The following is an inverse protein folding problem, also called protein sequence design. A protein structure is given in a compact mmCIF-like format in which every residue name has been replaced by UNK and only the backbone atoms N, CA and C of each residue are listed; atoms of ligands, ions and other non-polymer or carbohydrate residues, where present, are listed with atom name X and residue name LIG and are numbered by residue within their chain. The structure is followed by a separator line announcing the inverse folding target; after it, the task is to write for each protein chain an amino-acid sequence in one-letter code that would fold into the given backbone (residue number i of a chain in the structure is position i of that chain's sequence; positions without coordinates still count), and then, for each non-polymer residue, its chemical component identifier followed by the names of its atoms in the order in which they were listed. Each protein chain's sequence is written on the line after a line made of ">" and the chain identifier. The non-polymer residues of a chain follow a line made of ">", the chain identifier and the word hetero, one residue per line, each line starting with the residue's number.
data_IF_218305424078
#
_entry.id   IF_218305424078
#
_cell.length_a   1.000
_cell.length_b   1.000
_cell.length_c   1.000
_cell.angle_alpha   90.00
_cell.angle_beta   90.00
_cell.angle_gamma   90.00
#
_symmetry.space_group_name_H-M   'P 1'
#
loop_
_entity.id
_entity.type
_entity.pdbx_description
1 polymer ?
#
# COMPACT_ATOMS: atom_id res chain seq x y z
N UNK A 1 -19.53 -18.74 15.74
CA UNK A 1 -19.51 -18.56 15.49
C UNK A 1 -19.27 -17.10 14.73
N UNK A 2 -18.94 -17.08 14.36
CA UNK A 2 -18.90 -16.84 14.25
C UNK A 2 -19.14 -15.58 13.69
N UNK A 3 -18.58 -14.88 13.74
CA UNK A 3 -18.19 -13.86 13.44
C UNK A 3 -18.22 -13.42 12.70
N UNK A 4 -17.90 -12.85 13.08
CA UNK A 4 -18.20 -12.26 12.54
C UNK A 4 -17.95 -11.58 11.46
N UNK A 5 -18.84 -11.56 10.29
CA UNK A 5 -18.85 -11.40 9.50
C UNK A 5 -18.75 -10.06 9.34
N UNK A 6 -19.04 -9.33 10.41
CA UNK A 6 -18.63 -8.30 10.39
C UNK A 6 -17.19 -7.20 9.74
N UNK A 7 -16.27 -8.47 9.46
CA UNK A 7 -15.22 -8.52 8.92
C UNK A 7 -14.83 -9.18 7.67
N UNK A 8 -16.42 -8.59 6.90
CA UNK A 8 -15.53 -9.14 5.58
C UNK A 8 -15.38 -8.41 4.51
N UNK A 9 -14.45 -7.08 5.13
CA UNK A 9 -13.49 -6.33 4.45
C UNK A 9 -12.53 -6.87 4.70
N UNK A 10 -11.60 -7.05 3.52
CA UNK A 10 -10.02 -7.16 3.35
C UNK A 10 -9.75 -5.75 3.58
N UNK A 11 -8.19 -5.61 4.12
CA UNK A 11 -7.42 -4.62 4.41
C UNK A 11 -6.46 -4.02 3.64
N UNK A 12 -6.65 -3.13 3.42
CA UNK A 12 -5.47 -2.35 2.52
C UNK A 12 -4.82 -1.00 3.08
N UNK A 13 -3.40 -1.63 3.31
CA UNK A 13 -1.88 -0.83 3.43
C UNK A 13 -1.86 0.21 2.09
N UNK A 14 -1.38 1.16 2.47
CA UNK A 14 -1.04 2.38 1.68
C UNK A 14 0.35 2.95 1.62
N UNK A 15 1.36 2.00 0.76
CA UNK A 15 2.22 2.28 0.80
C UNK A 15 2.93 3.03 -0.30
N UNK A 16 4.31 3.87 -0.53
CA UNK A 16 5.15 5.10 -1.14
C UNK A 16 5.42 6.18 -0.41
N UNK A 17 6.10 6.83 -0.97
CA UNK A 17 7.42 7.53 -0.59
C UNK A 17 6.04 8.91 0.42
N UNK A 18 6.90 8.37 1.56
CA UNK A 18 6.60 9.89 2.18
C UNK A 18 7.61 10.97 2.29
N UNK A 19 8.74 10.15 2.95
CA UNK A 19 10.24 11.03 3.21
C UNK A 19 10.50 11.35 1.42
N UNK A 20 11.20 12.46 1.29
CA UNK A 20 11.81 12.91 0.09
C UNK A 20 11.01 13.29 -0.85
N UNK A 21 9.52 13.00 -0.60
CA UNK A 21 8.25 13.27 -1.22
C UNK A 21 7.23 14.84 -0.85
N UNK A 22 6.89 15.40 -2.06
CA UNK A 22 6.34 16.45 -1.30
C UNK A 22 4.89 16.02 -0.40
N UNK A 23 4.35 16.81 0.67
CA UNK A 23 3.13 16.21 1.28
C UNK A 23 1.97 16.29 0.68
N UNK A 24 1.67 17.57 -0.06
CA UNK A 24 0.33 16.88 -1.32
C UNK A 24 0.44 16.06 -1.91
N UNK A 25 1.47 15.73 -2.71
CA UNK A 25 1.66 14.22 -3.35
C UNK A 25 1.51 13.24 -2.68
N UNK A 26 2.04 13.07 -1.34
CA UNK A 26 1.94 11.56 -1.40
C UNK A 26 0.61 11.83 -0.18
N UNK A 27 0.24 12.76 0.16
CA UNK A 27 -1.39 12.46 0.78
C UNK A 27 -2.72 12.50 -0.44
N UNK A 28 -1.61 13.29 -1.83
CA UNK A 28 -3.09 13.24 -2.88
C UNK A 28 -3.75 12.04 -3.01
N UNK A 29 -2.82 11.06 -3.23
CA UNK A 29 -2.70 9.41 -4.01
C UNK A 29 -3.10 8.82 -3.01
N UNK A 30 -3.14 8.96 -1.89
CA UNK A 30 -4.02 8.20 -0.59
C UNK A 30 -5.72 8.61 -0.47
N UNK A 31 -6.22 9.69 -0.53
CA UNK A 31 -6.83 10.35 -0.67
C UNK A 31 -7.68 9.93 -1.61
N UNK A 32 -7.20 9.68 -2.84
CA UNK A 32 -8.10 9.69 -4.21
C UNK A 32 -8.27 7.63 -3.92
N UNK A 33 -7.19 6.80 -3.28
CA UNK A 33 -7.42 5.53 -3.21
C UNK A 33 -8.29 5.16 -2.07
N UNK A 34 -8.66 6.10 -0.91
CA UNK A 34 -9.60 6.14 0.30
C UNK A 34 -11.28 6.11 -0.57
N UNK A 35 -10.88 6.77 -1.37
CA UNK A 35 -12.13 7.70 -2.32
C UNK A 35 -12.46 5.93 -3.69
N UNK A 36 -11.99 5.63 -3.54
CA UNK A 36 -12.03 4.32 -4.37
C UNK A 36 -12.57 3.09 -4.16
N UNK A 37 -11.49 2.75 -2.97
CA UNK A 37 -11.46 1.42 -2.32
C UNK A 37 -12.29 1.32 -0.85
N UNK A 38 -12.72 2.39 -0.29
CA UNK A 38 -12.98 2.44 0.76
C UNK A 38 -14.31 2.01 1.68
N UNK A 39 -15.33 1.96 0.24
CA UNK A 39 -16.80 1.87 0.16
C UNK A 39 -16.13 -0.28 0.98
N UNK A 40 -15.68 -0.42 0.01
CA UNK A 40 -15.40 -2.06 -0.14
C UNK A 40 -14.14 -2.87 0.95
N UNK A 41 -13.56 -2.12 1.11
CA UNK A 41 -11.91 -2.54 1.81
C UNK A 41 -12.14 -1.42 3.01
N UNK A 42 -11.60 -2.18 3.58
CA UNK A 42 -10.79 -0.88 5.01
C UNK A 42 -9.58 -0.31 4.85
N UNK A 43 -8.94 0.00 4.51
CA UNK A 43 -7.67 1.34 4.12
C UNK A 43 -7.00 1.93 5.87
N UNK A 44 -5.42 1.52 5.54
CA UNK A 44 -4.76 1.96 6.45
C UNK A 44 -3.84 2.62 5.56
N UNK A 45 -3.90 4.06 6.10
CA UNK A 45 -3.00 5.28 5.58
C UNK A 45 -1.73 5.71 6.60
N UNK A 46 -0.66 5.49 6.45
CA UNK A 46 0.33 5.72 7.29
C UNK A 46 0.51 7.34 8.02
N UNK A 47 0.33 8.06 6.71
CA UNK A 47 0.28 9.31 6.85
C UNK A 47 -1.07 9.69 7.83
N UNK A 48 -1.74 8.87 8.61
CA UNK A 48 -2.70 9.30 9.38
C UNK A 48 -2.00 9.67 11.10
N UNK A 49 -0.93 9.10 10.79
CA UNK A 49 -0.19 9.54 12.21
C UNK A 49 0.85 10.50 11.96
N UNK A 50 1.28 11.12 12.67
CA UNK A 50 2.32 12.95 12.26
C UNK A 50 3.52 13.22 12.65
N UNK A 51 3.94 12.02 11.86
CA UNK A 51 5.36 11.15 12.14
C UNK A 51 6.32 12.96 10.40
N UNK A 52 5.58 12.81 9.87
CA UNK A 52 6.27 13.63 8.67
C UNK A 52 7.59 14.83 8.69
N UNK A 53 7.42 15.52 10.20
CA UNK A 53 8.43 16.39 10.53
C UNK A 53 9.00 16.03 11.42
N UNK A 54 9.25 14.74 11.79
CA UNK A 54 10.06 14.09 12.94
C UNK A 54 10.46 12.91 12.43
N UNK A 55 10.75 12.59 11.02
CA UNK A 55 11.00 11.18 10.59
C UNK A 55 12.54 10.86 11.30
N UNK A 56 13.56 11.49 11.57
CA UNK A 56 14.55 11.04 11.91
C UNK A 56 14.26 10.60 13.50
N UNK A 57 13.83 11.57 14.29
CA UNK A 57 13.79 11.39 16.00
C UNK A 57 12.67 10.22 16.03
N UNK A 58 11.95 9.60 15.21
CA UNK A 58 10.63 8.95 15.38
C UNK A 58 11.43 7.66 14.93
N UNK A 59 12.52 7.15 14.19
CA UNK A 59 12.55 6.31 13.42
C UNK A 59 12.11 4.88 13.95
N UNK A 60 12.03 4.80 15.12
CA UNK A 60 12.11 3.17 15.64
C UNK A 60 10.29 2.98 15.81
N UNK A 61 9.56 4.45 16.47
CA UNK A 61 8.01 4.52 16.10
C UNK A 61 7.62 4.27 14.92
N UNK A 62 7.97 4.99 13.85
CA UNK A 62 7.71 4.57 12.41
C UNK A 62 7.87 3.74 12.03
N UNK A 63 8.99 2.86 11.86
CA UNK A 63 9.59 1.61 11.69
C UNK A 63 8.08 0.48 12.28
N UNK A 64 7.60 0.54 13.57
CA UNK A 64 7.15 -0.41 13.98
C UNK A 64 5.48 -0.08 13.69
N UNK A 65 5.32 0.89 13.62
CA UNK A 65 3.68 1.11 13.43
C UNK A 65 3.65 0.79 11.75
N UNK A 66 4.59 0.84 10.88
CA UNK A 66 4.76 1.02 9.49
C UNK A 66 4.25 -0.21 9.40
N UNK A 67 5.70 -1.63 10.01
CA UNK A 67 5.51 -2.86 9.89
C UNK A 67 4.10 -3.45 10.46
N UNK A 68 3.47 -3.23 11.30
CA UNK A 68 1.94 -3.68 12.10
C UNK A 68 1.35 -3.30 11.35
N UNK A 69 1.10 -2.13 10.44
CA UNK A 69 -0.12 -1.87 9.40
C UNK A 69 0.21 -3.15 8.21
N UNK A 70 1.58 -3.19 7.65
CA UNK A 70 1.64 -4.16 6.77
C UNK A 70 1.37 -5.51 6.91
N UNK A 71 1.21 -5.89 8.62
CA UNK A 71 0.54 -7.31 9.25
C UNK A 71 -0.34 -7.55 9.15
N UNK A 72 -1.38 -6.04 9.83
CA UNK A 72 -2.55 -6.66 9.65
C UNK A 72 -3.47 -6.78 8.64
N UNK A 73 -2.68 -6.02 7.29
CA UNK A 73 -3.08 -5.93 5.86
C UNK A 73 -3.45 -6.94 4.99
N UNK A 74 -4.26 -7.09 4.14
CA UNK A 74 -4.57 -8.45 3.26
C UNK A 74 -3.58 -8.34 1.60
N UNK A 75 -3.89 -6.85 1.60
CA UNK A 75 -3.06 -6.73 0.65
C UNK A 75 -2.55 -5.43 0.42
N UNK A 76 -1.30 -4.45 -0.14
CA UNK A 76 -0.33 -3.69 0.14
C UNK A 76 -0.87 -2.76 -1.18
N UNK A 77 -0.90 -1.89 -1.25
CA UNK A 77 -1.45 -0.83 -2.49
C UNK A 77 0.01 -0.24 -2.32
N UNK A 78 0.57 -0.51 -3.82
CA UNK A 78 2.22 0.52 -3.96
C UNK A 78 2.43 1.58 -4.79
N UNK A 79 1.97 2.79 -4.57
CA UNK A 79 2.69 3.81 -5.36
C UNK A 79 4.42 3.98 -5.39
N UNK A 80 4.47 3.24 -6.57
CA UNK A 80 5.94 3.36 -7.00
C UNK A 80 6.40 4.33 -7.82
N UNK A 81 6.12 5.61 -7.58
CA UNK A 81 6.63 6.58 -8.43
C UNK A 81 7.98 7.50 -9.11
N UNK A 82 8.55 6.50 -7.53
CA UNK A 82 9.94 6.90 -8.24
C UNK A 82 10.21 6.15 -6.67
N UNK A 83 11.75 5.87 -6.72
CA UNK A 83 12.80 4.88 -5.71
C UNK A 83 12.16 5.30 -4.15
N UNK A 84 12.25 4.66 -3.40
CA UNK A 84 11.83 5.16 -2.08
C UNK A 84 12.28 3.87 -0.96
N UNK A 85 13.22 4.34 -0.36
CA UNK A 85 13.66 2.74 0.89
C UNK A 85 12.54 2.30 1.31
N UNK A 86 11.85 3.01 2.23
CA UNK A 86 10.81 2.96 3.22
C UNK A 86 9.80 1.70 2.22
N UNK A 87 9.59 2.36 1.27
CA UNK A 87 8.76 1.63 0.45
C UNK A 87 8.81 0.16 -0.28
N UNK A 88 10.48 0.36 -0.22
CA UNK A 88 10.60 -0.97 -1.09
C UNK A 88 10.89 -2.15 0.26
N UNK A 89 11.13 -1.32 1.12
CA UNK A 89 11.48 -2.62 2.47
C UNK A 89 9.73 -3.47 2.73
N UNK A 90 8.73 -2.46 3.10
CA UNK A 90 7.92 -2.70 3.00
C UNK A 90 7.23 -3.79 1.90
N UNK A 91 7.64 -3.32 0.96
CA UNK A 91 7.02 -4.49 -0.43
C UNK A 91 7.92 -5.56 -0.08
N UNK A 92 9.31 -5.73 0.26
CA UNK A 92 9.44 -6.88 -0.09
C UNK A 92 9.22 -7.84 1.94
N UNK A 93 8.83 -7.11 3.04
CA UNK A 93 8.39 -7.71 3.98
C UNK A 93 7.03 -8.05 3.94
N UNK A 94 6.40 -7.74 3.23
CA UNK A 94 4.66 -7.84 2.64
C UNK A 94 5.08 -9.47 2.46
N UNK A 95 5.95 -9.56 0.88
CA UNK A 95 5.37 -10.49 -0.02
C UNK A 95 6.70 -11.81 0.93
N UNK A 96 7.40 -11.39 1.03
CA UNK A 96 8.59 -12.65 1.39
C UNK A 96 7.98 -13.14 2.83
N UNK A 97 8.33 -12.41 3.45
CA UNK A 97 8.19 -12.17 5.47
C UNK A 97 6.34 -12.63 5.42
N UNK A 98 5.55 -12.42 5.05
CA UNK A 98 4.27 -12.45 5.37
C UNK A 98 3.58 -12.56 4.54
N UNK A 99 3.94 -13.14 3.10
CA UNK A 99 3.35 -13.44 2.41
C UNK A 99 1.81 -12.60 1.74
N UNK A 100 2.04 -11.35 1.89
CA UNK A 100 0.83 -10.49 1.61
C UNK A 100 0.64 -10.24 0.23
N UNK A 101 -0.34 -10.21 -0.62
CA UNK A 101 -0.99 -9.91 -1.94
C UNK A 101 0.16 -8.20 -1.98
N UNK A 102 0.98 -7.91 -2.73
CA UNK A 102 1.40 -6.66 -3.77
C UNK A 102 0.94 -5.99 -4.48
N UNK A 103 0.15 -4.96 -4.70
CA UNK A 103 -0.10 -4.37 -5.68
C UNK A 103 0.41 -3.27 -6.15
N UNK A 104 1.16 -2.76 -7.00
CA UNK A 104 2.19 -1.66 -7.28
C UNK A 104 1.36 -0.95 -8.08
N UNK A 105 1.57 0.28 -8.74
CA UNK A 105 1.79 0.75 -9.84
C UNK A 105 2.37 2.23 -9.87
N UNK A 106 2.97 2.27 -11.41
CA UNK A 106 4.04 3.30 -11.64
C UNK A 106 3.63 3.60 -13.00
N UNK A 107 4.29 4.69 -13.12
CA UNK A 107 4.18 5.55 -14.22
C UNK A 107 5.51 4.95 -15.30
N UNK A 108 6.64 3.82 -15.18
CA UNK A 108 7.46 4.02 -15.78
C UNK A 108 6.95 2.73 -16.05
N UNK A 109 7.67 2.09 -17.80
CA UNK A 109 7.46 1.02 -17.97
C UNK A 109 8.29 -0.10 -17.38
N UNK A 110 7.69 -1.07 -17.41
CA UNK A 110 8.14 -2.65 -16.63
C UNK A 110 9.49 -2.29 -16.83
N UNK A 111 10.02 -2.57 -17.90
CA UNK A 111 11.63 -2.25 -17.98
C UNK A 111 12.51 -1.40 -17.37
N UNK A 112 11.79 -0.11 -16.96
CA UNK A 112 12.46 0.48 -15.90
C UNK A 112 12.52 0.46 -14.67
N UNK A 113 11.62 -0.33 -13.97
CA UNK A 113 11.31 -1.03 -12.60
C UNK A 113 11.83 -1.42 -11.96
N UNK A 114 12.46 -1.36 -10.53
CA UNK A 114 13.47 -1.86 -10.23
C UNK A 114 13.23 -3.32 -10.44
N UNK A 115 14.37 -4.41 -10.13
CA UNK A 115 13.98 -5.82 -10.02
C UNK A 115 13.41 -6.27 -9.16
N UNK A 116 13.75 -5.86 -8.19
CA UNK A 116 13.25 -6.07 -6.81
C UNK A 116 11.80 -5.87 -6.54
N UNK A 117 11.08 -4.84 -7.25
CA UNK A 117 10.00 -4.38 -7.15
C UNK A 117 9.15 -5.38 -7.78
N UNK A 118 9.87 -5.42 -9.05
CA UNK A 118 8.99 -6.41 -10.47
C UNK A 118 9.41 -7.77 -9.37
N UNK A 119 10.16 -8.54 -9.03
CA UNK A 119 9.93 -9.87 -8.10
C UNK A 119 8.96 -9.91 -6.99
N UNK A 120 8.88 -8.59 -5.72
CA UNK A 120 8.16 -9.02 -5.18
C UNK A 120 6.67 -8.16 -5.02
N UNK A 121 6.06 -7.73 -6.28
CA UNK A 121 5.23 -7.65 -6.49
C UNK A 121 4.15 -8.46 -7.09
N UNK A 122 2.90 -8.83 -6.73
CA UNK A 122 2.03 -9.32 -7.07
C UNK A 122 1.28 -8.98 -8.60
N UNK A 123 1.44 -7.77 -8.77
CA UNK A 123 0.60 -7.47 -10.07
C UNK A 123 1.37 -6.02 -9.95
N UNK A 124 1.90 -5.58 -11.09
CA UNK A 124 2.38 -4.06 -11.16
C UNK A 124 1.53 -3.60 -12.50
N UNK A 125 0.74 -2.24 -12.34
CA UNK A 125 -0.13 -1.53 -12.97
C UNK A 125 0.52 0.24 -13.75
N UNK A 126 -0.19 0.70 -14.71
CA UNK A 126 0.85 1.85 -14.73
C UNK A 126 -0.30 3.09 -14.13
N UNK A 127 -1.29 3.04 -13.27
CA UNK A 127 -2.01 4.16 -12.65
C UNK A 127 -2.74 3.15 -11.41
N UNK A 128 -3.37 4.37 -10.50
CA UNK A 128 -3.60 4.37 -9.47
C UNK A 128 -5.16 3.78 -10.08
N UNK A 129 -5.77 4.27 -10.76
CA UNK A 129 -6.95 3.76 -11.32
C UNK A 129 -7.10 2.06 -11.83
N UNK A 130 -5.67 2.21 -12.86
CA UNK A 130 -5.68 0.34 -12.64
C UNK A 130 -5.75 -0.43 -11.63
N UNK A 131 -4.79 -0.23 -10.75
CA UNK A 131 -4.25 -0.69 -9.56
C UNK A 131 -5.48 -0.88 -8.65
N UNK A 132 -6.49 0.07 -8.24
CA UNK A 132 -7.82 -0.20 -8.15
C UNK A 132 -8.74 -0.75 -8.53
N UNK A 133 -8.91 -1.08 -9.99
CA UNK A 133 -9.27 -1.68 -10.48
C UNK A 133 -9.00 -3.10 -10.62
N UNK A 134 -8.01 -3.37 -10.61
CA UNK A 134 -7.32 -5.22 -10.38
C UNK A 134 -7.81 -5.46 -9.05
N UNK A 135 -8.32 -4.51 -8.06
CA UNK A 135 -7.86 -4.69 -6.44
C UNK A 135 -9.60 -5.12 -6.40
N UNK A 136 -10.14 -4.29 -6.76
CA UNK A 136 -11.76 -4.67 -6.98
C UNK A 136 -12.50 -5.99 -7.83
N UNK A 137 -11.37 -6.19 -9.30
CA UNK A 137 -11.68 -7.24 -9.71
C UNK A 137 -11.67 -8.95 -9.09
N UNK A 138 -10.18 -8.59 -8.08
CA UNK A 138 -9.34 -9.80 -7.51
C UNK A 138 -9.89 -10.00 -6.29
N UNK A 139 -9.67 -8.92 -5.40
CA UNK A 139 -10.25 -9.19 -4.28
C UNK A 139 -11.48 -8.84 -3.72
N UNK A 140 -12.67 -7.65 -4.11
CA UNK A 140 -13.30 -7.13 -4.10
C UNK A 140 -14.84 -8.36 -3.80
N UNK A 141 -15.83 -7.76 -3.05
CA UNK A 141 -17.19 -8.69 -2.69
C UNK A 141 -17.43 -9.10 -4.12
N UNK A 142 -18.06 -10.47 -4.29
CA UNK A 142 -18.46 -10.95 -5.06
C UNK A 142 -20.15 -10.58 -5.32
N UNK A 143 -20.39 -10.29 -6.53
CA UNK A 143 -21.61 -10.31 -6.98
C UNK A 143 -22.15 -11.53 -7.22
N UNK A 144 -23.53 -11.59 -6.58
CA UNK A 144 -24.39 -13.18 -6.60
C UNK A 144 -25.66 -13.30 -7.69
#
# INVERSE_FOLDING_TARGET
>A
MNTPATSGKKTIYLSGPIMDEHEGIAREWRETAKKILGKDFRLLDPMRRKFVDRQVDSANEIVEFDLQDVRDADIILVNYNKPSIGTSMEVFYAAFCKGKFVIAFSPFPFEQCSPWIVRFSTKILSSLEDACQYIHNNFGPSFE
#
